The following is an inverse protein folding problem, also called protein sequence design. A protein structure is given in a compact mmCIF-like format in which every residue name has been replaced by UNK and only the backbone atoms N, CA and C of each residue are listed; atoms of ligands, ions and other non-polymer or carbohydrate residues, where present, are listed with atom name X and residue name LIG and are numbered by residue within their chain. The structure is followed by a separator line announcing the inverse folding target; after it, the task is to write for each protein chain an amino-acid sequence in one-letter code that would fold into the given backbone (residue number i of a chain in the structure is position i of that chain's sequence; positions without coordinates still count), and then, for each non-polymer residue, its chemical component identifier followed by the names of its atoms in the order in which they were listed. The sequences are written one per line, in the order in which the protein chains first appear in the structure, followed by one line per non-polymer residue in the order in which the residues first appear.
data_IF_988247550209
#
_entry.id   IF_988247550209
#
_cell.length_a   1.000
_cell.length_b   1.000
_cell.length_c   1.000
_cell.angle_alpha   90.00
_cell.angle_beta   90.00
_cell.angle_gamma   90.00
#
_symmetry.space_group_name_H-M   'P 1'
#
loop_
_entity.id
_entity.type
_entity.pdbx_description
1 polymer ?
#
# COMPACT_ATOMS: atom_id res chain seq x y z
N UNK A 1 18.96 -5.24 -17.77
CA UNK A 1 17.21 -4.95 -17.31
C UNK A 1 17.48 -4.03 -16.22
N UNK A 2 16.62 -2.37 -16.30
CA UNK A 2 16.48 -1.27 -15.35
C UNK A 2 15.55 -2.51 -14.25
N UNK A 3 15.67 -2.16 -12.60
CA UNK A 3 15.11 -2.46 -11.95
C UNK A 3 13.07 -2.00 -11.95
N UNK A 4 12.73 -0.94 -13.00
CA UNK A 4 11.31 -0.69 -13.11
C UNK A 4 11.05 -1.79 -14.58
N UNK A 5 12.12 -2.47 -15.11
CA UNK A 5 11.76 -3.10 -16.02
C UNK A 5 11.34 -4.99 -15.53
N UNK A 6 12.19 -4.77 -14.52
CA UNK A 6 12.26 -6.19 -13.35
C UNK A 6 10.89 -6.19 -12.87
N UNK A 7 10.47 -4.95 -12.12
CA UNK A 7 9.59 -4.82 -11.22
C UNK A 7 7.89 -4.68 -12.10
N UNK A 8 7.59 -4.11 -13.41
CA UNK A 8 7.00 -4.19 -14.01
C UNK A 8 6.66 -5.56 -14.73
N UNK A 9 7.50 -6.28 -14.96
CA UNK A 9 7.79 -7.97 -15.12
C UNK A 9 6.91 -8.64 -14.48
N UNK A 10 7.18 -8.20 -12.72
CA UNK A 10 7.10 -9.26 -11.44
C UNK A 10 5.58 -8.62 -11.31
N UNK A 11 5.19 -7.57 -11.38
CA UNK A 11 3.78 -6.79 -11.19
C UNK A 11 3.19 -5.53 -11.90
N UNK A 12 2.03 -5.75 -12.49
CA UNK A 12 1.52 -4.85 -13.60
C UNK A 12 0.36 -5.04 -13.16
N UNK A 13 -0.21 -3.95 -13.48
CA UNK A 13 -2.29 -4.15 -13.37
C UNK A 13 -2.45 -3.30 -14.46
N UNK A 14 -3.39 -3.58 -15.21
CA UNK A 14 -4.31 -2.81 -16.61
C UNK A 14 -5.19 -1.63 -16.02
N UNK A 15 -5.61 -1.56 -14.92
CA UNK A 15 -6.02 -0.51 -13.79
C UNK A 15 -5.39 -0.10 -13.43
N UNK A 16 -5.81 1.91 -12.97
CA UNK A 16 -5.22 2.07 -12.70
C UNK A 16 -5.51 2.46 -11.09
N UNK A 17 -6.34 2.37 -10.61
CA UNK A 17 -7.28 2.11 -9.48
C UNK A 17 -8.68 1.44 -9.37
N UNK A 18 -8.95 1.34 -8.34
CA UNK A 18 -10.04 0.47 -7.80
C UNK A 18 -11.26 1.42 -6.62
N UNK A 19 -12.18 0.83 -6.29
CA UNK A 19 -12.95 1.39 -5.51
C UNK A 19 -13.20 0.72 -4.41
N UNK A 20 -12.38 1.60 -3.27
CA UNK A 20 -12.49 0.98 -2.26
C UNK A 20 -13.97 1.23 -0.84
N UNK A 21 -14.60 2.47 -1.41
CA UNK A 21 -15.63 2.74 -1.00
C UNK A 21 -16.14 4.40 -0.46
N UNK A 22 -17.56 4.68 -0.09
CA UNK A 22 -17.79 6.11 -0.01
C UNK A 22 -17.63 6.48 1.02
N UNK A 23 -16.30 7.86 1.38
CA UNK A 23 -16.62 8.42 2.58
C UNK A 23 -18.12 8.82 3.19
N UNK A 24 -18.10 8.41 4.78
CA UNK A 24 -19.16 8.49 5.44
C UNK A 24 -19.77 10.05 5.69
N UNK A 25 -18.54 10.87 6.12
CA UNK A 25 -18.29 12.23 6.64
C UNK A 25 -18.56 13.16 5.22
N UNK A 26 -18.41 12.81 4.20
CA UNK A 26 -18.54 13.35 2.99
C UNK A 26 -19.19 13.00 1.82
N UNK A 27 -19.89 12.01 1.78
CA UNK A 27 -20.45 11.64 0.81
C UNK A 27 -19.49 11.15 -0.61
N UNK A 28 -18.42 11.09 -0.38
CA UNK A 28 -17.45 11.03 -1.67
C UNK A 28 -17.05 9.59 -2.16
N UNK A 29 -16.84 9.52 -2.96
CA UNK A 29 -16.38 7.55 -3.64
C UNK A 29 -14.86 8.04 -2.75
N UNK A 30 -13.87 7.04 -2.47
CA UNK A 30 -12.64 6.99 -2.38
C UNK A 30 -12.01 5.71 -3.20
N UNK A 31 -11.07 5.87 -4.08
CA UNK A 31 -10.36 4.85 -4.91
C UNK A 31 -8.70 4.61 -4.17
N UNK A 32 -8.68 2.95 -4.13
CA UNK A 32 -7.31 2.80 -4.18
C UNK A 32 -6.07 2.80 -5.30
N UNK A 33 -5.29 3.33 -5.01
CA UNK A 33 -4.64 3.20 -6.78
C UNK A 33 -3.82 1.76 -6.62
N UNK A 34 -3.31 1.88 -7.81
CA UNK A 34 -2.70 0.86 -7.88
C UNK A 34 -1.11 0.31 -7.62
N UNK A 35 -0.70 -0.02 -7.29
CA UNK A 35 1.14 0.01 -6.79
C UNK A 35 1.74 0.36 -8.39
N UNK A 36 2.69 1.27 -7.88
CA UNK A 36 3.55 1.41 -9.14
C UNK A 36 5.12 1.50 -8.89
N UNK A 37 6.06 1.48 -9.34
CA UNK A 37 7.58 0.97 -9.15
C UNK A 37 8.43 2.62 -9.84
N UNK A 38 8.47 3.59 -8.87
CA UNK A 38 8.86 4.52 -8.83
C UNK A 38 10.31 4.71 -9.18
N UNK A 39 10.81 5.74 -9.53
CA UNK A 39 12.35 6.39 -10.05
C UNK A 39 13.24 5.41 -9.68
N UNK A 40 13.06 4.07 -9.74
CA UNK A 40 13.95 3.13 -10.39
C UNK A 40 14.46 2.39 -9.42
N UNK A 41 14.18 2.29 -7.80
CA UNK A 41 13.92 1.73 -6.56
C UNK A 41 13.03 1.94 -5.26
N UNK A 42 11.82 2.19 -5.86
CA UNK A 42 10.74 1.62 -4.32
C UNK A 42 9.26 1.71 -5.33
N UNK A 43 8.38 0.97 -4.19
CA UNK A 43 7.18 0.73 -5.18
C UNK A 43 5.80 2.58 -4.43
N UNK A 44 5.58 3.01 -4.87
CA UNK A 44 4.32 3.53 -4.42
C UNK A 44 3.12 2.85 -4.33
N UNK A 45 2.61 2.41 -2.94
CA UNK A 45 1.45 1.66 -2.83
C UNK A 45 0.46 2.45 -1.56
N UNK A 46 -0.82 2.30 -1.83
CA UNK A 46 -1.57 2.16 -0.65
C UNK A 46 -2.05 3.86 -0.42
N UNK A 47 -1.46 4.72 -2.05
CA UNK A 47 -2.47 5.74 -1.96
C UNK A 47 -3.56 5.82 -2.17
N UNK A 48 -4.90 6.68 -1.33
CA UNK A 48 -6.12 6.70 -1.01
C UNK A 48 -6.48 7.64 -1.65
N UNK A 49 -7.55 8.30 -2.65
CA UNK A 49 -7.59 9.61 -3.50
C UNK A 49 -8.98 9.80 -4.22
N UNK A 50 -9.34 10.50 -3.99
CA UNK A 50 -10.53 11.30 -5.59
C UNK A 50 -10.05 12.26 -5.84
N UNK A 51 -10.44 13.38 -6.45
CA UNK A 51 -10.53 14.65 -7.15
C UNK A 51 -9.85 15.49 -6.00
N UNK A 52 -10.59 15.74 -4.54
CA UNK A 52 -10.76 16.29 -3.79
C UNK A 52 -9.61 16.10 -2.50
N UNK A 53 -9.39 15.10 -2.19
CA UNK A 53 -8.45 14.13 -1.51
C UNK A 53 -7.63 13.30 -1.67
N UNK A 54 -6.54 13.38 -1.29
CA UNK A 54 -5.27 12.40 -1.02
C UNK A 54 -4.31 12.27 0.05
N UNK A 55 -4.74 11.13 0.50
CA UNK A 55 -3.35 10.54 1.23
C UNK A 55 -3.14 8.52 1.47
N UNK A 56 -2.39 8.72 1.97
CA UNK A 56 -1.47 7.26 2.15
C UNK A 56 -2.02 6.28 3.01
N UNK A 57 -2.76 5.22 2.69
CA UNK A 57 -3.01 4.65 4.28
C UNK A 57 -2.54 4.32 5.57
N UNK A 58 -0.96 4.06 4.97
CA UNK A 58 0.12 3.86 6.55
C UNK A 58 -0.45 5.43 7.24
N UNK A 59 -0.72 6.41 6.91
CA UNK A 59 -1.48 7.47 7.42
C UNK A 59 -2.49 7.62 8.39
N UNK A 60 -3.64 6.27 7.34
CA UNK A 60 -4.61 7.04 7.76
C UNK A 60 -4.99 6.74 9.49
N UNK A 61 -4.18 5.81 10.31
CA UNK A 61 -4.40 6.25 11.68
C UNK A 61 -4.38 7.49 12.18
N UNK A 62 -3.94 8.40 11.28
CA UNK A 62 -3.50 9.86 11.91
C UNK A 62 -4.74 10.25 11.80
N UNK A 63 -5.73 11.13 12.62
CA UNK A 63 -6.85 12.65 12.20
C UNK A 63 -6.27 13.05 11.22
N UNK A 64 -7.35 13.63 10.57
CA UNK A 64 -7.07 14.19 9.20
C UNK A 64 -6.60 15.87 10.21
N UNK A 65 -5.28 15.82 9.41
CA UNK A 65 -5.04 17.50 9.57
C UNK A 65 -3.89 17.39 11.11
N UNK A 66 -3.82 16.50 12.28
CA UNK A 66 -4.07 16.67 13.40
C UNK A 66 -2.78 15.55 13.81
N UNK A 67 -2.05 15.76 14.63
CA UNK A 67 -0.41 14.57 15.30
C UNK A 67 -1.31 13.61 16.36
N UNK A 68 -2.70 13.79 16.44
CA UNK A 68 -3.32 12.57 17.20
C UNK A 68 -3.57 11.34 16.61
N UNK A 69 -2.63 10.39 16.48
CA UNK A 69 -2.92 8.94 16.75
C UNK A 69 -4.76 8.37 17.25
N UNK A 70 -5.10 8.23 16.25
CA UNK A 70 -6.66 7.60 16.61
C UNK A 70 -5.78 6.17 17.44
N UNK A 71 -6.47 5.99 18.39
CA UNK A 71 -6.48 4.63 19.39
C UNK A 71 -7.32 3.25 18.68
N UNK A 72 -7.27 3.13 17.57
CA UNK A 72 -7.63 2.34 17.07
C UNK A 72 -6.75 1.72 15.47
N UNK A 73 -7.00 0.29 14.89
CA UNK A 73 -6.32 0.20 13.99
C UNK A 73 -6.58 -0.07 12.66
N UNK A 74 -6.30 -0.29 11.64
CA UNK A 74 -6.60 0.36 10.22
C UNK A 74 -8.01 -0.29 10.03
N UNK A 75 -8.68 -1.27 10.48
CA UNK A 75 -9.66 -2.42 10.40
C UNK A 75 -10.80 -1.63 10.73
N UNK A 76 -10.97 -1.08 11.90
CA UNK A 76 -11.78 -0.39 13.14
C UNK A 76 -11.77 1.20 12.18
N UNK A 77 -10.70 2.03 11.89
CA UNK A 77 -10.91 3.01 10.99
C UNK A 77 -11.44 3.02 10.31
N UNK A 78 -10.96 2.30 8.73
CA UNK A 78 -11.65 2.22 7.27
C UNK A 78 -13.21 1.58 7.80
N UNK A 79 -13.33 0.79 8.65
CA UNK A 79 -15.34 0.68 8.98
C UNK A 79 -15.73 2.47 9.21
N UNK A 80 -15.14 2.62 10.20
CA UNK A 80 -16.13 4.17 10.85
C UNK A 80 -16.14 4.71 9.71
N UNK A 81 -14.78 5.17 8.74
CA UNK A 81 -14.93 6.17 7.74
C UNK A 81 -15.87 6.21 7.10
N UNK A 82 -15.39 5.01 6.35
CA UNK A 82 -16.09 4.50 4.80
C UNK A 82 -17.52 3.58 5.12
N UNK A 83 -18.28 3.56 4.08
CA UNK A 83 -18.98 2.81 3.34
C UNK A 83 -17.72 1.72 2.14
N UNK A 84 -18.09 0.61 3.44
CA UNK A 84 -16.38 0.13 1.79
C UNK A 84 -17.18 -0.70 0.84
N UNK A 85 -16.76 -1.31 -0.29
CA UNK A 85 -17.19 -1.56 -1.50
C UNK A 85 -17.31 -3.12 -0.90
N UNK A 86 -18.12 -3.49 -1.87
CA UNK A 86 -19.07 -4.92 -1.07
C UNK A 86 -18.23 -5.82 -1.01
N UNK A 87 -16.72 -5.84 -1.62
CA UNK A 87 -15.82 -7.08 -1.74
C UNK A 87 -15.37 -7.15 -0.14
N UNK A 88 -14.96 -5.79 0.67
CA UNK A 88 -14.74 -5.21 1.73
C UNK A 88 -15.51 -5.19 2.74
N UNK A 89 -16.84 -5.05 2.58
CA UNK A 89 -17.92 -5.48 3.91
C UNK A 89 -17.97 -6.61 4.53
N UNK A 90 -17.08 -7.38 3.85
CA UNK A 90 -17.17 -8.91 4.36
C UNK A 90 -15.58 -8.37 5.73
N UNK A 91 -16.31 -9.00 6.92
CA UNK A 91 -15.07 -8.59 7.96
C UNK A 91 -13.69 -9.19 7.93
N UNK A 92 -13.90 -10.55 7.17
CA UNK A 92 -12.66 -11.43 6.82
C UNK A 92 -11.94 -11.02 5.57
N UNK A 93 -12.81 -10.11 4.34
CA UNK A 93 -11.56 -9.72 3.52
C UNK A 93 -10.87 -8.29 4.27
N UNK A 94 -11.83 -7.89 4.70
CA UNK A 94 -11.10 -6.53 5.08
C UNK A 94 -9.42 -6.89 6.13
N UNK A 95 -10.12 -7.59 7.11
CA UNK A 95 -8.69 -8.09 7.85
C UNK A 95 -7.48 -8.59 7.24
N UNK A 96 -8.21 -9.79 6.14
CA UNK A 96 -6.64 -9.85 4.79
C UNK A 96 -6.31 -8.69 4.41
N UNK A 97 -7.18 -8.06 4.32
CA UNK A 97 -6.76 -6.33 3.25
C UNK A 97 -6.09 -6.05 3.94
N UNK A 98 -6.28 -5.75 5.33
CA UNK A 98 -5.02 -4.95 6.38
C UNK A 98 -4.22 -5.84 6.44
N UNK A 99 -4.06 -6.95 6.73
CA UNK A 99 -2.59 -7.80 6.98
C UNK A 99 -1.87 -7.93 5.74
N UNK A 100 -1.93 -7.70 4.72
CA UNK A 100 -1.21 -7.81 3.19
C UNK A 100 -1.17 -6.24 3.18
N UNK A 101 -1.69 -4.95 3.49
CA UNK A 101 -1.24 -3.94 3.35
C UNK A 101 -0.20 -3.74 4.33
N UNK A 102 -0.58 -3.98 5.40
CA UNK A 102 0.35 -3.36 6.32
C UNK A 102 1.62 -3.85 6.00
N UNK A 103 1.84 -5.21 5.75
CA UNK A 103 3.12 -6.40 5.42
C UNK A 103 3.57 -5.82 4.13
N UNK A 104 2.73 -5.01 3.30
CA UNK A 104 3.40 -4.43 2.07
C UNK A 104 4.17 -2.82 2.84
N UNK A 105 3.64 -2.55 3.48
CA UNK A 105 4.96 -0.96 4.14
C UNK A 105 5.58 -1.33 4.98
N UNK A 106 5.52 -2.60 5.56
CA UNK A 106 6.73 -3.21 6.21
C UNK A 106 8.21 -3.08 5.50
N UNK A 107 7.95 -4.13 4.63
CA UNK A 107 8.58 -4.66 3.62
C UNK A 107 8.99 -3.43 2.49
N UNK A 108 8.39 -2.22 1.87
CA UNK A 108 9.02 -1.30 1.59
C UNK A 108 9.93 -0.53 2.50
N UNK A 109 9.40 -0.16 3.37
CA UNK A 109 10.53 0.64 4.66
C UNK A 109 12.26 -0.49 4.88
N UNK A 110 11.84 -1.68 4.73
CA UNK A 110 13.13 -2.74 5.07
C UNK A 110 13.34 -2.61 3.76
N UNK A 111 13.32 -2.61 2.74
CA UNK A 111 14.00 -2.32 1.20
C UNK A 111 14.50 -0.88 1.20
N UNK A 112 14.06 -0.35 1.39
CA UNK A 112 14.61 0.74 1.43
C UNK A 112 16.26 1.15 2.35
N UNK A 113 15.72 0.84 3.19
CA UNK A 113 16.59 0.52 4.28
C UNK A 113 17.82 -0.37 3.74
N UNK A 114 17.59 -1.73 3.05
CA UNK A 114 18.88 -2.68 2.53
C UNK A 114 19.10 -1.74 0.93
N UNK A 115 18.54 -1.13 0.92
CA UNK A 115 19.62 -0.11 -0.87
C UNK A 115 20.48 0.72 -0.23
N UNK A 116 20.04 1.85 0.74
CA UNK A 116 20.62 2.62 1.31
C UNK A 116 21.20 3.11 2.48
N UNK A 117 21.33 1.65 3.55
CA UNK A 117 22.24 1.00 4.17
C UNK A 117 21.32 2.33 5.55
N UNK A 118 20.41 2.53 5.74
CA UNK A 118 19.77 3.02 7.20
C UNK A 118 18.33 3.80 6.54
N UNK A 119 17.66 4.37 7.66
CA UNK A 119 16.71 5.51 7.66
C UNK A 119 16.58 7.02 6.65
N UNK A 120 17.94 7.05 6.40
CA UNK A 120 18.04 8.31 5.51
C UNK A 120 17.41 10.10 6.63
N UNK A 121 17.69 9.62 7.47
CA UNK A 121 17.89 10.95 8.77
C UNK A 121 18.96 11.81 8.57
N UNK A 122 20.07 11.19 8.94
CA UNK A 122 21.48 11.19 8.39
C UNK A 122 22.44 10.18 7.69
N UNK A 123 23.56 10.48 8.14
CA UNK A 123 24.81 9.88 7.88
C UNK A 123 24.85 8.48 8.70
N UNK A 124 24.20 7.55 8.22
CA UNK A 124 24.47 6.20 9.66
C UNK A 124 25.91 5.14 9.43
N UNK A 125 26.50 5.49 10.59
CA UNK A 125 27.79 4.37 10.55
C UNK A 125 27.71 3.32 9.98
N UNK A 126 26.80 2.47 10.36
CA UNK A 126 26.56 1.14 10.11
C UNK A 126 25.64 1.15 8.46
N UNK A 127 26.14 1.91 7.85
CA UNK A 127 25.54 2.12 6.54
C UNK A 127 25.74 0.54 5.32
N UNK A 128 26.76 0.33 5.94
CA UNK A 128 27.97 -0.13 4.75
C UNK A 128 27.02 -2.15 5.19
N UNK A 129 27.20 -2.15 6.57
CA UNK A 129 26.49 -3.39 7.00
C UNK A 129 25.02 -3.69 6.84
N UNK A 130 24.47 -2.74 6.80
CA UNK A 130 22.80 -2.84 6.49
C UNK A 130 22.43 -2.88 4.79
N UNK A 131 23.45 -2.49 3.86
CA UNK A 131 22.97 -2.82 2.41
C UNK A 131 23.03 -3.93 2.25
N UNK A 132 21.93 -4.44 1.72
CA UNK A 132 21.36 -5.42 1.40
C UNK A 132 21.16 -5.59 -0.16
N UNK A 133 22.12 -5.87 -0.79
CA UNK A 133 21.03 -5.76 -2.49
C UNK A 133 20.12 -7.03 -2.60
N UNK A 134 20.83 -8.41 -2.29
CA UNK A 134 20.14 -9.57 -2.14
C UNK A 134 18.27 -9.37 -2.07
N UNK A 135 18.37 -8.98 -0.73
CA UNK A 135 17.20 -8.81 0.00
C UNK A 135 16.12 -7.68 -0.14
N UNK A 136 17.33 -6.69 -0.91
CA UNK A 136 16.61 -5.52 -1.60
C UNK A 136 15.79 -6.05 -2.93
N UNK A 137 16.51 -7.11 -3.81
CA UNK A 137 15.58 -7.37 -4.88
C UNK A 137 14.74 -8.73 -4.48
N UNK A 138 14.79 -9.60 -3.46
CA UNK A 138 13.91 -10.89 -3.24
C UNK A 138 12.73 -9.65 -3.03
N UNK A 139 12.63 -8.44 -1.64
CA UNK A 139 11.16 -7.99 -1.83
C UNK A 139 11.15 -7.22 -3.01
N UNK A 140 11.73 -6.18 -3.45
CA UNK A 140 11.28 -5.62 -4.45
C UNK A 140 10.50 -6.41 -5.91
N UNK A 141 10.90 -7.45 -6.18
CA UNK A 141 11.16 -8.49 -7.24
C UNK A 141 9.91 -9.94 -6.56
N UNK A 142 9.62 -10.12 -5.71
CA UNK A 142 9.08 -11.32 -5.32
C UNK A 142 8.15 -10.86 -4.34
N UNK A 143 8.70 -10.43 -2.91
CA UNK A 143 7.49 -10.06 -1.97
C UNK A 143 6.22 -9.70 -1.96
N UNK A 144 6.84 -8.05 -2.86
CA UNK A 144 5.61 -7.07 -2.74
C UNK A 144 4.85 -7.30 -3.54
N UNK A 145 5.65 -7.62 -5.08
CA UNK A 145 4.61 -8.13 -6.09
C UNK A 145 3.18 -9.68 -6.02
N UNK A 146 3.93 -10.32 -5.12
CA UNK A 146 3.31 -11.39 -4.43
C UNK A 146 2.42 -10.78 -3.36
N UNK A 147 2.32 -9.94 -2.34
CA UNK A 147 1.33 -9.31 -1.88
C UNK A 147 0.76 -8.62 -2.72
N UNK A 148 0.66 -7.78 -3.56
CA UNK A 148 -0.02 -6.57 -3.85
C UNK A 148 -1.41 -7.74 -5.13
N UNK A 149 -0.78 -9.26 -5.68
CA UNK A 149 -1.40 -9.55 -6.54
C UNK A 149 -2.43 -10.16 -5.72
N UNK A 150 -2.62 -10.78 -4.21
CA UNK A 150 -3.41 -11.56 -3.22
C UNK A 150 -4.54 -9.86 -2.89
N UNK A 151 -3.67 -8.78 -2.47
CA UNK A 151 -5.05 -7.39 -2.85
C UNK A 151 -5.46 -7.06 -4.09
N UNK A 152 -5.31 -7.49 -5.01
CA UNK A 152 -6.06 -7.75 -6.57
C UNK A 152 -7.02 -8.49 -6.45
N UNK A 153 -6.98 -9.40 -6.06
CA UNK A 153 -7.83 -10.56 -5.77
C UNK A 153 -9.21 -9.84 -4.87
N UNK A 154 -8.91 -9.38 -4.14
CA UNK A 154 -9.67 -9.06 -3.08
C UNK A 154 -10.97 -8.22 -3.45
N UNK A 155 -10.34 -6.86 -4.87
CA UNK A 155 -11.07 -6.25 -5.61
C UNK A 155 -11.87 -7.08 -6.98
N UNK A 156 -11.23 -8.02 -7.69
CA UNK A 156 -11.65 -8.92 -8.72
C UNK A 156 -12.73 -9.38 -8.48
N UNK A 157 -13.40 -10.12 -7.26
CA UNK A 157 -14.54 -10.68 -6.79
C UNK A 157 -15.92 -10.01 -7.28
N UNK A 158 -16.14 -8.61 -7.55
CA UNK A 158 -17.14 -7.99 -7.78
C UNK A 158 -17.55 -7.66 -9.46
N UNK A 159 -16.72 -7.80 -10.32
CA UNK A 159 -16.91 -7.62 -11.47
C UNK A 159 -17.53 -8.56 -12.56
N UNK A 160 -17.99 -10.01 -11.98
CA UNK A 160 -18.92 -10.51 -12.51
C UNK A 160 -20.48 -10.49 -11.88
N UNK A 161 -21.09 -9.38 -11.98
CA UNK A 161 -22.60 -8.81 -12.47
C UNK A 161 -22.95 -7.67 -12.82
N UNK A 162 -22.64 -7.18 -14.11
CA UNK A 162 -23.81 -6.16 -14.86
C UNK A 162 -24.08 -6.94 -16.29
#
# INVERSE_FOLDING_TARGET
MSNTSKANSAYSSAISRVFLGKSKKFNESIYLYTPTFDCDWYWGFGYLGNNNCHYFLSSYQQEFGSKLARNMDMFDALKEDYILCPALQNDNNLWVFCELATTAYAFKEIAEVYRRGGSHYSNNPCKELLKNKEQYEHINFVLLPALFKEIDKLFITTNTTE
#
